data_IF_297693420489
#
_entry.id   IF_297693420489
#
_cell.length_a   1.000
_cell.length_b   1.000
_cell.length_c   1.000
_cell.angle_alpha   90.00
_cell.angle_beta   90.00
_cell.angle_gamma   90.00
#
_symmetry.space_group_name_H-M   'P 1'
#
loop_
_entity.id
_entity.type
_entity.pdbx_description
1 polymer ?
#
# COMPACT_ATOMS: atom_id res chain seq x y z
N UNK A 1 26.63 -30.95 29.63
CA UNK A 1 27.05 -29.64 29.11
C UNK A 1 26.07 -29.07 28.11
N UNK A 2 25.45 -28.10 28.12
CA UNK A 2 25.05 -27.04 27.93
C UNK A 2 24.55 -27.31 26.56
N UNK A 3 22.83 -27.76 26.43
CA UNK A 3 22.06 -27.29 25.19
C UNK A 3 22.28 -26.21 24.77
N UNK A 4 22.62 -25.56 23.65
CA UNK A 4 22.64 -23.90 22.70
C UNK A 4 21.26 -24.00 22.27
N UNK A 5 20.30 -22.58 23.20
CA UNK A 5 19.03 -22.46 22.39
C UNK A 5 19.12 -21.77 21.02
N UNK A 6 19.05 -22.31 20.24
CA UNK A 6 18.74 -22.12 18.30
C UNK A 6 17.56 -20.94 18.73
N UNK A 7 17.89 -19.65 18.81
CA UNK A 7 17.26 -18.85 18.46
C UNK A 7 17.09 -18.67 17.17
N UNK A 8 16.01 -19.52 16.69
CA UNK A 8 15.01 -18.61 15.07
C UNK A 8 15.66 -17.07 14.95
N UNK A 9 16.59 -16.92 13.97
CA UNK A 9 16.25 -15.25 14.06
C UNK A 9 15.16 -15.59 12.69
N UNK A 10 14.03 -14.49 13.12
CA UNK A 10 13.38 -13.68 12.16
C UNK A 10 13.84 -12.45 11.51
N UNK A 11 14.77 -12.67 10.95
CA UNK A 11 15.14 -11.58 9.68
C UNK A 11 14.31 -11.09 8.55
N UNK A 12 13.83 -10.27 8.47
CA UNK A 12 13.40 -9.86 7.54
C UNK A 12 13.83 -8.59 6.77
N UNK A 13 13.90 -9.19 5.31
CA UNK A 13 14.51 -8.40 4.15
C UNK A 13 13.57 -7.54 3.82
N UNK A 14 14.09 -6.02 3.96
CA UNK A 14 13.78 -5.02 3.56
C UNK A 14 14.00 -4.02 2.03
N UNK A 15 13.40 -3.81 1.32
CA UNK A 15 14.02 -2.45 -0.08
C UNK A 15 13.19 -1.21 0.44
N UNK A 16 14.43 -0.77 0.62
CA UNK A 16 14.03 0.94 0.61
C UNK A 16 14.00 1.79 -0.74
N UNK A 17 12.59 1.96 -1.47
CA UNK A 17 12.33 2.54 -2.26
C UNK A 17 12.93 3.38 -2.20
N UNK A 18 12.96 4.65 -1.91
CA UNK A 18 13.46 5.93 -1.96
C UNK A 18 15.34 6.12 -1.68
N UNK A 19 16.09 4.91 -1.66
CA UNK A 19 17.27 4.81 -1.90
C UNK A 19 17.31 3.54 -2.24
N UNK A 20 17.11 2.94 -3.02
CA UNK A 20 17.18 1.12 -3.49
C UNK A 20 17.75 0.83 -3.27
N UNK A 21 17.90 0.52 -1.47
CA UNK A 21 19.02 -0.76 -1.00
C UNK A 21 17.87 -1.77 -0.43
N UNK A 22 18.49 -2.91 -0.24
CA UNK A 22 17.95 -4.08 0.31
C UNK A 22 18.77 -3.99 1.50
N UNK A 23 17.83 -4.31 2.63
CA UNK A 23 18.85 -4.71 4.33
C UNK A 23 18.39 -5.72 4.80
N UNK A 24 18.74 -6.37 5.78
CA UNK A 24 17.77 -7.58 6.93
C UNK A 24 17.74 -6.86 7.88
N UNK A 25 16.71 -6.64 8.26
CA UNK A 25 16.16 -6.55 9.97
C UNK A 25 16.10 -7.74 10.91
N UNK A 26 16.54 -7.71 12.24
CA UNK A 26 16.24 -9.30 12.39
C UNK A 26 15.08 -8.20 13.50
N UNK A 27 13.40 -8.99 13.23
CA UNK A 27 12.84 -8.61 14.21
C UNK A 27 12.56 -8.95 15.42
N UNK A 28 13.49 -10.22 15.67
CA UNK A 28 13.10 -11.63 16.89
C UNK A 28 13.32 -10.07 18.04
N UNK A 29 13.92 -9.30 18.33
CA UNK A 29 14.00 -8.43 19.92
C UNK A 29 12.68 -7.94 19.91
N UNK A 30 11.43 -7.98 18.93
CA UNK A 30 10.44 -7.11 19.48
C UNK A 30 9.30 -8.30 19.11
N UNK A 31 9.51 -9.41 18.89
CA UNK A 31 8.82 -10.25 18.50
C UNK A 31 7.85 -11.26 19.74
N UNK A 32 8.77 -10.93 20.79
CA UNK A 32 8.26 -11.34 22.51
C UNK A 32 6.93 -10.36 22.63
N UNK A 33 7.39 -9.38 22.12
CA UNK A 33 6.37 -8.46 22.95
C UNK A 33 5.37 -8.05 21.82
N UNK A 34 5.56 -8.01 20.87
CA UNK A 34 4.47 -7.42 19.50
C UNK A 34 4.55 -8.54 18.45
N UNK A 35 3.45 -8.60 17.78
CA UNK A 35 3.25 -9.44 16.19
C UNK A 35 2.81 -8.47 15.58
N UNK A 36 3.74 -8.75 14.29
CA UNK A 36 3.96 -7.98 13.05
C UNK A 36 2.43 -7.67 12.34
N UNK A 37 1.66 -6.36 12.22
CA UNK A 37 0.41 -6.33 12.00
C UNK A 37 0.41 -6.12 10.40
N UNK A 38 1.58 -5.48 10.24
CA UNK A 38 1.72 -5.30 8.62
C UNK A 38 2.26 -4.18 8.33
N UNK A 39 2.73 -3.91 6.79
CA UNK A 39 4.47 -3.29 6.61
C UNK A 39 3.97 -1.96 5.14
N UNK A 40 4.22 -0.76 5.29
CA UNK A 40 4.00 -0.07 4.41
C UNK A 40 5.27 0.50 4.28
N UNK A 41 5.34 0.98 2.97
CA UNK A 41 6.67 2.36 2.61
C UNK A 41 7.86 2.52 3.46
N UNK A 42 8.38 1.25 3.76
CA UNK A 42 9.82 1.08 4.45
C UNK A 42 9.30 1.21 6.23
N UNK A 43 8.00 0.72 6.72
CA UNK A 43 7.95 0.89 8.33
C UNK A 43 7.18 -0.54 8.45
N UNK A 44 7.26 -0.60 9.98
CA UNK A 44 6.58 -1.80 10.58
C UNK A 44 5.20 -1.62 11.55
N UNK A 45 3.72 -1.36 10.86
CA UNK A 45 3.40 -1.45 12.27
C UNK A 45 2.75 -2.68 12.87
N UNK A 46 3.32 -2.84 14.48
CA UNK A 46 3.09 -3.52 15.25
C UNK A 46 2.29 -3.84 16.32
N UNK A 47 1.40 -4.74 16.52
CA UNK A 47 0.15 -5.08 17.97
C UNK A 47 1.23 -5.70 18.75
N UNK A 48 0.98 -4.72 20.00
CA UNK A 48 1.23 -5.20 20.95
C UNK A 48 0.55 -6.18 21.82
N UNK A 49 1.07 -7.75 22.18
CA UNK A 49 0.39 -9.24 22.13
C UNK A 49 -0.91 -8.59 23.52
N UNK A 50 -0.84 -8.08 24.27
CA UNK A 50 -1.13 -7.53 25.33
C UNK A 50 -2.02 -7.14 25.39
N UNK A 51 -2.01 -5.65 25.06
CA UNK A 51 -2.43 -4.43 25.13
C UNK A 51 -3.43 -3.89 23.52
N UNK A 52 -3.20 -4.78 23.25
CA UNK A 52 -3.89 -3.82 21.58
C UNK A 52 -3.50 -3.05 21.22
N UNK A 53 -2.71 -2.35 21.62
CA UNK A 53 -1.57 -1.18 21.69
C UNK A 53 -0.83 -1.13 20.13
N UNK A 54 -0.95 -0.15 19.02
CA UNK A 54 0.14 -0.57 18.18
C UNK A 54 1.45 0.13 18.71
N UNK A 55 2.39 0.09 17.50
CA UNK A 55 3.79 0.47 17.77
C UNK A 55 4.02 0.59 16.27
N UNK A 56 4.68 1.65 15.47
CA UNK A 56 5.31 2.07 14.85
C UNK A 56 6.80 2.04 14.31
N UNK A 57 7.77 0.90 14.01
CA UNK A 57 9.18 0.54 14.11
C UNK A 57 9.91 1.42 12.28
N UNK A 58 10.29 2.02 12.54
CA UNK A 58 11.16 2.19 11.59
C UNK A 58 12.52 1.51 11.41
N UNK A 59 12.32 0.18 10.10
CA UNK A 59 13.90 -0.54 10.62
C UNK A 59 14.94 0.20 10.17
N UNK A 60 15.23 0.92 9.94
CA UNK A 60 16.29 1.97 9.20
C UNK A 60 16.91 2.60 10.78
N UNK A 61 16.11 3.25 11.05
CA UNK A 61 16.91 3.91 12.42
C UNK A 61 16.40 3.07 13.49
N UNK A 62 16.58 1.78 13.30
CA UNK A 62 15.79 1.04 14.35
C UNK A 62 15.23 1.95 15.56
N UNK A 63 14.48 2.77 15.50
CA UNK A 63 13.52 3.36 16.28
C UNK A 63 11.91 2.92 16.14
N UNK A 64 11.31 2.63 17.70
CA UNK A 64 10.12 2.27 17.74
C UNK A 64 9.64 3.44 18.84
N UNK A 65 8.10 3.57 17.43
CA UNK A 65 7.01 4.86 18.14
C UNK A 65 6.31 3.86 18.71
N UNK A 66 6.01 4.08 19.64
CA UNK A 66 4.41 3.85 20.51
C UNK A 66 3.56 4.79 20.03
N UNK A 67 2.00 3.92 19.74
CA UNK A 67 0.99 5.06 18.69
C UNK A 67 -0.08 4.95 20.66
N UNK A 68 -1.19 5.21 20.69
CA UNK A 68 -1.71 5.55 21.37
C UNK A 68 -2.38 3.65 21.68
N UNK A 69 -3.02 3.40 22.51
CA UNK A 69 -3.90 2.51 22.58
C UNK A 69 -5.17 2.28 22.52
N UNK A 70 -5.41 1.34 21.99
CA UNK A 70 -6.64 0.71 21.25
C UNK A 70 -7.63 2.16 20.45
N UNK A 71 -7.32 1.87 19.13
CA UNK A 71 -8.04 2.58 18.50
C UNK A 71 -10.17 2.80 18.64
N UNK A 72 -10.26 1.98 19.24
CA UNK A 72 -11.90 1.46 20.05
C UNK A 72 -11.80 2.75 20.85
N UNK A 73 -11.26 2.82 22.02
CA UNK A 73 -11.17 3.70 23.60
C UNK A 73 -11.22 5.11 23.02
N UNK A 74 -10.67 5.34 21.92
CA UNK A 74 -9.66 6.66 21.66
C UNK A 74 -10.87 7.67 20.74
N UNK A 75 -12.03 7.05 19.83
CA UNK A 75 -12.57 7.35 18.56
C UNK A 75 -14.01 7.78 19.70
N UNK A 76 -14.50 8.64 20.43
CA UNK A 76 -15.33 8.91 20.86
C UNK A 76 -16.68 8.76 19.63
N UNK A 77 -16.68 8.82 18.53
CA UNK A 77 -17.40 9.11 17.60
C UNK A 77 -17.23 7.74 16.56
N UNK A 78 -16.90 6.88 16.95
CA UNK A 78 -16.50 5.91 15.48
C UNK A 78 -17.91 5.02 15.28
N UNK A 79 -18.12 4.98 14.10
CA UNK A 79 -19.35 3.75 13.89
C UNK A 79 -18.99 2.76 14.61
N UNK A 80 -20.41 2.24 14.91
CA UNK A 80 -20.28 0.71 15.59
C UNK A 80 -19.77 -0.34 14.68
N UNK A 81 -19.26 0.01 13.02
CA UNK A 81 -18.62 -0.87 12.49
C UNK A 81 -17.12 -1.30 12.58
N UNK A 82 -16.42 0.31 13.05
CA UNK A 82 -14.90 -0.07 13.36
C UNK A 82 -14.74 -0.78 14.49
N UNK A 83 -15.99 -0.86 15.47
CA UNK A 83 -15.49 -1.66 17.22
C UNK A 83 -15.65 -3.41 16.62
N UNK A 84 -16.66 -3.66 15.54
CA UNK A 84 -17.34 -4.47 15.23
C UNK A 84 -15.53 -5.69 14.29
N UNK A 85 -15.29 -4.63 13.49
CA UNK A 85 -14.23 -4.98 12.86
C UNK A 85 -12.87 -5.06 13.41
N UNK A 86 -12.60 -4.00 14.22
CA UNK A 86 -11.31 -4.52 15.06
C UNK A 86 -11.15 -5.62 15.89
N UNK A 87 -12.40 -5.78 16.36
CA UNK A 87 -13.03 -7.12 17.48
C UNK A 87 -12.61 -8.26 16.84
N UNK A 88 -13.05 -8.04 15.33
CA UNK A 88 -13.12 -9.19 14.34
C UNK A 88 -11.73 -9.88 14.05
N UNK A 89 -10.61 -9.02 14.15
CA UNK A 89 -9.59 -8.59 13.43
C UNK A 89 -9.47 -8.79 12.08
N UNK A 90 -10.24 -8.20 11.45
CA UNK A 90 -10.76 -8.16 10.34
C UNK A 90 -10.56 -7.05 9.15
N UNK A 91 -9.75 -5.98 10.22
CA UNK A 91 -9.12 -4.77 9.79
C UNK A 91 -7.78 -4.87 8.70
N UNK A 92 -8.12 -4.57 7.52
CA UNK A 92 -7.22 -3.86 6.04
C UNK A 92 -7.15 -2.83 6.06
N UNK A 93 -6.04 -2.74 5.46
CA UNK A 93 -5.03 -1.28 5.64
C UNK A 93 -4.86 -1.12 3.92
N UNK A 94 -5.32 0.30 3.32
CA UNK A 94 -5.19 0.36 2.65
C UNK A 94 -3.59 1.37 2.29
N UNK A 95 -3.38 1.79 3.77
CA UNK A 95 -2.03 2.32 3.57
C UNK A 95 -1.68 3.03 4.90
N UNK A 96 -0.71 2.77 5.85
CA UNK A 96 -0.02 3.66 6.92
C UNK A 96 1.53 4.37 6.27
N UNK A 97 1.17 5.91 6.64
CA UNK A 97 1.73 6.84 6.27
C UNK A 97 2.05 8.20 7.43
N UNK A 98 3.40 8.65 7.22
CA UNK A 98 3.65 9.26 8.19
C UNK A 98 4.44 10.60 7.31
N UNK A 99 3.66 11.59 7.87
CA UNK A 99 3.62 12.72 6.63
C UNK A 99 5.21 13.96 7.41
N UNK A 100 5.03 14.49 6.28
CA UNK A 100 6.28 15.74 6.94
C UNK A 100 6.46 16.23 8.76
N UNK A 101 4.70 16.32 9.21
CA UNK A 101 4.94 16.95 10.39
C UNK A 101 5.10 16.03 11.32
N UNK A 102 5.45 14.69 10.87
CA UNK A 102 5.49 13.44 11.76
C UNK A 102 3.78 12.98 12.32
N UNK A 103 3.09 12.65 11.38
CA UNK A 103 1.21 12.82 11.77
C UNK A 103 1.59 11.51 11.34
N UNK A 104 1.17 10.27 12.15
CA UNK A 104 0.69 8.93 11.52
C UNK A 104 -0.65 8.83 11.04
N UNK A 105 -0.71 8.20 9.64
CA UNK A 105 -1.83 8.38 9.54
C UNK A 105 -2.20 6.42 9.05
N UNK A 106 -3.23 6.14 9.58
CA UNK A 106 -3.92 4.45 8.83
C UNK A 106 -4.93 4.85 8.20
N UNK A 107 -5.15 4.62 7.36
CA UNK A 107 -6.10 4.01 6.38
C UNK A 107 -6.79 3.32 6.28
N UNK A 108 -7.89 2.36 6.22
CA UNK A 108 -8.67 1.72 6.43
C UNK A 108 -9.21 1.28 4.73
N UNK A 109 -9.09 0.08 4.78
CA UNK A 109 -9.75 -0.56 2.83
C UNK A 109 -11.19 -0.55 3.47
N UNK A 110 -11.81 -0.26 1.98
CA UNK A 110 -13.30 -0.16 2.18
C UNK A 110 -14.11 0.96 2.96
N UNK A 111 -13.52 1.41 3.77
CA UNK A 111 -13.90 2.99 5.10
C UNK A 111 -13.95 4.12 4.45
N UNK A 112 -14.81 5.01 4.44
CA UNK A 112 -14.99 6.26 4.39
C UNK A 112 -14.29 6.90 5.50
N UNK A 113 -13.86 6.80 6.09
CA UNK A 113 -12.70 7.15 7.32
C UNK A 113 -11.14 6.92 7.49
N UNK A 114 -10.45 7.43 8.33
CA UNK A 114 -9.01 7.71 8.48
C UNK A 114 -9.01 7.82 9.95
N UNK A 115 -7.56 7.10 10.04
CA UNK A 115 -7.70 7.86 11.95
C UNK A 115 -6.18 8.43 12.06
N UNK A 116 -5.64 9.30 12.76
CA UNK A 116 -4.40 9.67 13.01
C UNK A 116 -4.19 10.35 14.35
N UNK A 117 -3.11 10.28 14.46
CA UNK A 117 -2.57 10.48 15.64
C UNK A 117 -0.67 11.29 15.45
N UNK A 118 -0.38 11.46 16.33
CA UNK A 118 1.36 11.87 16.25
C UNK A 118 1.53 11.65 17.69
N UNK A 119 3.00 11.02 17.13
CA UNK A 119 4.04 10.82 18.48
C UNK A 119 4.23 11.17 19.76
N UNK A 120 3.46 10.48 20.88
CA UNK A 120 3.12 10.88 22.25
C UNK A 120 1.84 11.63 22.64
N UNK A 121 1.00 11.06 21.72
CA UNK A 121 -0.52 11.69 22.21
C UNK A 121 -0.80 10.26 22.79
N UNK A 122 -1.91 10.76 23.46
CA UNK A 122 -2.55 9.58 24.30
C UNK A 122 -4.17 9.43 23.56
N UNK A 123 -4.38 9.00 22.46
CA UNK A 123 -5.60 8.77 21.86
C UNK A 123 -5.54 9.18 19.89
N UNK A 124 -5.97 8.34 19.35
CA UNK A 124 -6.34 8.73 17.98
C UNK A 124 -7.28 9.30 18.19
N UNK A 125 -7.50 9.90 16.91
CA UNK A 125 -8.49 11.07 16.10
C UNK A 125 -8.99 10.48 15.02
N UNK A 126 -10.14 10.13 15.25
CA UNK A 126 -11.10 9.84 13.78
C UNK A 126 -11.29 10.62 12.70
N UNK A 127 -11.40 10.90 11.70
CA UNK A 127 -11.64 11.67 11.16
C UNK A 127 -12.25 11.18 9.52
N UNK A 128 -13.60 11.58 9.32
CA UNK A 128 -14.71 11.20 8.61
C UNK A 128 -14.52 12.00 7.12
N UNK A 129 -14.41 11.32 6.13
CA UNK A 129 -14.41 12.09 4.91
C UNK A 129 -16.24 12.73 4.30
N UNK A 130 -17.43 12.58 5.73
CA UNK A 130 -18.70 12.99 5.38
C UNK A 130 -19.50 12.37 4.31
N UNK A 131 -19.30 11.21 3.90
CA UNK A 131 -19.74 10.52 2.32
C UNK A 131 -19.25 11.50 1.41
N UNK A 132 -18.13 12.14 1.22
CA UNK A 132 -17.35 12.83 0.44
C UNK A 132 -16.71 11.22 -0.78
N UNK A 133 -16.23 10.70 0.31
CA UNK A 133 -15.81 9.47 -0.24
C UNK A 133 -16.35 8.12 0.48
N UNK A 134 -16.74 7.15 -0.36
CA UNK A 134 -17.64 6.11 -0.24
C UNK A 134 -17.05 5.02 0.66
N UNK A 135 -15.60 4.69 0.03
CA UNK A 135 -14.85 3.81 0.48
C UNK A 135 -13.39 4.35 -0.04
N UNK A 136 -12.24 4.19 0.89
CA UNK A 136 -10.91 3.84 0.45
C UNK A 136 -10.37 2.53 0.09
N UNK A 137 -9.77 3.04 -1.28
CA UNK A 137 -9.35 1.84 -2.13
C UNK A 137 -7.82 2.65 -3.04
N UNK A 138 -7.38 1.71 -3.31
CA UNK A 138 -5.91 2.27 -4.81
C UNK A 138 -5.33 3.40 -3.70
N UNK A 139 -5.32 3.97 -2.64
CA UNK A 139 -5.33 5.14 -2.05
C UNK A 139 -3.09 5.27 -2.37
N UNK A 140 -2.86 6.42 -2.97
CA UNK A 140 -1.33 6.74 -3.24
C UNK A 140 -1.05 8.17 -2.03
N UNK A 141 -0.22 7.70 -1.47
CA UNK A 141 -0.01 9.16 -0.38
C UNK A 141 1.50 9.73 -1.38
N UNK A 142 1.42 11.28 -1.44
CA UNK A 142 1.85 11.91 -2.20
C UNK A 142 2.08 13.48 -1.98
N UNK A 143 3.80 13.40 -1.63
CA UNK A 143 3.88 14.71 -1.16
C UNK A 143 2.66 15.71 0.19
N UNK A 144 2.41 14.64 1.16
CA UNK A 144 1.82 15.44 2.32
C UNK A 144 0.03 15.17 1.51
N UNK A 145 -0.24 14.48 0.95
CA UNK A 145 -1.54 14.19 0.13
C UNK A 145 -2.00 13.10 -0.45
N UNK A 146 -2.85 12.16 0.58
CA UNK A 146 -3.78 11.52 0.29
C UNK A 146 -4.68 10.97 -1.23
N UNK A 147 -3.99 10.44 -2.18
CA UNK A 147 -4.35 10.72 -3.47
C UNK A 147 -5.19 9.36 -3.54
N UNK A 148 -6.68 9.15 -3.97
CA UNK A 148 -7.65 8.12 -4.29
C UNK A 148 -8.59 8.69 -5.01
N UNK A 149 -8.86 7.33 -5.93
CA UNK A 149 -10.17 6.67 -6.86
C UNK A 149 -10.99 6.02 -5.94
N UNK A 150 -12.12 6.43 -5.34
CA UNK A 150 -13.33 5.60 -5.35
C UNK A 150 -14.16 5.10 -6.59
N UNK A 151 -13.82 4.15 -6.78
CA UNK A 151 -14.09 3.22 -7.90
C UNK A 151 -16.24 3.31 -8.22
N UNK A 152 -16.14 3.54 -6.23
CA UNK A 152 -18.00 3.18 -6.48
C UNK A 152 -18.80 4.55 -6.62
N UNK A 153 -17.97 5.75 -6.63
CA UNK A 153 -18.44 6.69 -6.51
C UNK A 153 -17.73 7.70 -8.24
N UNK A 154 -18.93 8.79 -8.46
CA UNK A 154 -18.85 8.94 -10.02
C UNK A 154 -18.08 10.73 -10.30
N UNK A 155 -17.01 10.53 -8.55
CA UNK A 155 -16.39 12.14 -8.31
C UNK A 155 -15.27 12.13 -9.28
N UNK A 156 -14.37 10.86 -9.33
CA UNK A 156 -13.28 10.89 -10.23
C UNK A 156 -12.10 10.69 -9.17
N UNK A 157 -10.76 11.37 -9.27
CA UNK A 157 -9.20 11.79 -8.65
C UNK A 157 -9.91 12.62 -7.70
N UNK A 158 -9.65 12.39 -6.19
CA UNK A 158 -9.72 12.89 -4.99
C UNK A 158 -8.76 13.24 -4.57
N UNK A 159 -8.40 13.97 -3.54
CA UNK A 159 -7.62 14.47 -2.80
C UNK A 159 -7.77 15.04 -1.56
N UNK A 160 -6.77 14.35 -0.48
CA UNK A 160 -7.13 14.91 0.97
C UNK A 160 -5.33 15.38 1.24
N UNK A 161 -5.75 16.91 1.96
CA UNK A 161 -4.66 17.18 2.14
C UNK A 161 -4.35 17.04 3.81
N UNK A 162 -3.25 16.32 4.08
CA UNK A 162 -2.50 15.79 5.27
C UNK A 162 -1.49 16.85 5.94
N UNK A 163 -1.46 18.23 5.37
CA UNK A 163 -0.48 19.25 5.64
C UNK A 163 -1.02 19.94 6.63
N UNK A 164 -0.42 20.46 7.69
CA UNK A 164 -0.80 21.41 8.65
C UNK A 164 -2.20 20.86 9.57
N UNK A 165 -1.59 20.13 10.74
CA UNK A 165 -2.73 19.97 11.87
C UNK A 165 -4.36 19.39 10.95
N UNK A 166 -4.16 17.91 11.41
CA UNK A 166 -5.11 17.08 10.73
C UNK A 166 -6.48 17.43 11.69
N UNK A 167 -7.62 17.41 10.58
CA UNK A 167 -9.16 17.92 11.31
C UNK A 167 -9.53 16.84 11.45
N UNK A 168 -10.87 16.91 12.60
CA UNK A 168 -11.46 15.23 12.69
C UNK A 168 -12.49 15.52 11.10
N UNK A 169 -12.43 16.38 10.26
CA UNK A 169 -13.14 16.66 9.10
C UNK A 169 -12.22 16.30 8.01
N UNK A 170 -12.28 15.57 7.05
CA UNK A 170 -11.33 15.54 6.02
C UNK A 170 -11.38 16.67 4.93
N UNK A 171 -11.02 17.07 4.48
CA UNK A 171 -10.67 18.38 3.25
C UNK A 171 -10.91 17.64 2.12
N UNK A 172 -11.80 16.74 1.99
CA UNK A 172 -12.12 16.34 0.38
C UNK A 172 -11.71 17.09 -0.91
N UNK A 173 -11.42 17.22 -1.63
CA UNK A 173 -10.74 18.45 -2.81
C UNK A 173 -10.94 16.93 -4.33
N UNK A 174 -11.90 17.42 -5.09
CA UNK A 174 -11.57 16.92 -6.30
C UNK A 174 -10.93 17.33 -6.96
N UNK A 175 -10.07 16.54 -7.32
CA UNK A 175 -8.62 17.19 -8.13
C UNK A 175 -9.54 17.39 -9.77
N UNK A 176 -9.40 15.71 -10.14
CA UNK A 176 -9.81 15.57 -11.54
C UNK A 176 -11.52 14.75 -11.30
N UNK A 177 -12.38 15.61 -11.93
CA UNK A 177 -13.45 14.89 -12.20
C UNK A 177 -13.27 13.68 -13.19
N UNK A 178 -14.51 12.73 -12.33
CA UNK A 178 -14.65 11.67 -13.14
C UNK A 178 -14.61 11.73 -14.69
N UNK A 179 -15.59 12.66 -15.31
CA UNK A 179 -15.56 12.98 -17.18
C UNK A 179 -14.77 13.09 -17.92
N UNK A 180 -13.03 13.29 -16.84
CA UNK A 180 -11.87 14.21 -17.71
C UNK A 180 -10.83 12.83 -17.20
N UNK A 181 -11.42 11.74 -16.55
CA UNK A 181 -10.59 10.66 -16.64
C UNK A 181 -10.72 9.37 -17.38
N UNK A 182 -9.68 8.93 -17.93
CA UNK A 182 -10.51 7.71 -18.89
C UNK A 182 -11.26 6.72 -18.23
N UNK A 183 -11.77 5.61 -19.12
CA UNK A 183 -12.98 4.60 -18.48
C UNK A 183 -12.07 3.91 -17.13
N UNK A 184 -12.79 4.31 -16.18
CA UNK A 184 -12.13 3.47 -15.03
C UNK A 184 -13.20 2.43 -14.88
N UNK A 185 -12.81 1.08 -15.16
CA UNK A 185 -12.59 0.07 -14.84
C UNK A 185 -12.92 -0.45 -13.16
N UNK A 186 -12.81 -1.62 -12.89
CA UNK A 186 -13.27 -2.03 -11.48
C UNK A 186 -11.61 -2.14 -10.87
N UNK A 187 -10.59 -2.71 -12.11
CA UNK A 187 -9.15 -2.52 -11.38
C UNK A 187 -8.27 -1.22 -11.63
N UNK A 188 -7.98 -0.70 -10.67
CA UNK A 188 -7.26 0.65 -11.39
C UNK A 188 -6.11 1.03 -9.96
N UNK A 189 -5.08 1.48 -10.44
CA UNK A 189 -3.94 2.03 -9.27
C UNK A 189 -3.57 2.86 -9.47
N UNK A 190 -3.11 3.99 -8.62
CA UNK A 190 -2.08 4.95 -8.75
C UNK A 190 -0.73 4.56 -7.82
N UNK A 191 0.21 5.46 -8.64
CA UNK A 191 1.48 5.10 -8.59
C UNK A 191 2.28 5.96 -8.68
N UNK A 192 3.62 6.06 -7.53
CA UNK A 192 4.39 7.27 -7.94
C UNK A 192 5.65 6.58 -8.68
N UNK A 193 5.88 7.35 -9.60
CA UNK A 193 6.91 6.54 -10.53
C UNK A 193 7.73 7.69 -10.80
N UNK A 194 8.60 7.85 -9.93
CA UNK A 194 10.23 8.88 -10.32
C UNK A 194 9.21 10.08 -9.72
N UNK A 195 8.61 10.48 -9.22
CA UNK A 195 7.83 11.75 -8.85
C UNK A 195 6.71 12.15 -10.23
N UNK A 196 6.16 11.20 -10.52
CA UNK A 196 5.20 11.18 -11.50
C UNK A 196 3.99 10.14 -11.25
N UNK A 197 3.01 10.58 -10.82
CA UNK A 197 1.75 9.76 -10.64
C UNK A 197 1.19 9.22 -11.90
N UNK A 198 1.32 7.90 -11.92
CA UNK A 198 1.19 7.16 -12.82
C UNK A 198 -0.72 6.28 -12.93
N UNK A 199 -1.86 6.65 -13.52
CA UNK A 199 -3.01 6.18 -13.57
C UNK A 199 -2.69 4.65 -14.29
N UNK A 200 -2.89 3.39 -13.98
CA UNK A 200 -3.00 2.47 -14.40
C UNK A 200 -4.46 1.87 -14.36
N UNK A 201 -4.80 1.57 -15.69
CA UNK A 201 -6.36 1.35 -15.94
C UNK A 201 -6.64 -0.27 -16.27
N UNK A 202 -6.80 -1.00 -16.19
CA UNK A 202 -7.03 -2.17 -16.71
C UNK A 202 -8.52 -2.17 -17.50
N UNK A 203 -8.68 -2.49 -19.03
CA UNK A 203 -9.07 -3.11 -19.83
C UNK A 203 -10.07 -4.12 -19.92
N UNK A 204 -11.36 -3.82 -19.89
CA UNK A 204 -12.18 -5.32 -19.95
C UNK A 204 -11.64 -6.27 -21.37
N UNK A 205 -11.63 -7.49 -21.48
CA UNK A 205 -12.57 -8.09 -22.45
C UNK A 205 -13.51 -8.34 -22.88
N UNK A 206 -13.23 -7.85 -23.91
CA UNK A 206 -14.73 -7.57 -24.45
C UNK A 206 -15.11 -9.18 -25.43
N UNK A 207 -14.46 -9.90 -25.38
CA UNK A 207 -14.10 -11.34 -25.46
C UNK A 207 -14.56 -12.44 -25.04
N UNK A 208 -14.48 -12.78 -23.97
CA UNK A 208 -13.86 -13.61 -22.57
C UNK A 208 -15.09 -13.11 -21.62
N UNK A 209 -16.40 -14.25 -21.26
CA UNK A 209 -16.88 -14.33 -20.08
C UNK A 209 -16.43 -14.54 -18.28
N UNK A 210 -15.19 -14.88 -19.01
CA UNK A 210 -14.21 -15.35 -17.70
C UNK A 210 -13.51 -13.86 -17.74
N UNK A 211 -13.28 -13.36 -16.67
CA UNK A 211 -12.71 -12.12 -16.11
C UNK A 211 -11.09 -11.99 -16.39
N UNK A 212 -10.66 -12.15 -17.16
CA UNK A 212 -9.12 -11.59 -18.17
C UNK A 212 -9.04 -10.15 -18.60
N UNK A 213 -8.26 -9.59 -17.94
CA UNK A 213 -7.82 -8.11 -18.33
C UNK A 213 -6.64 -8.31 -19.35
N UNK A 214 -6.97 -8.44 -20.75
CA UNK A 214 -5.77 -8.63 -21.58
C UNK A 214 -5.27 -7.64 -21.77
N UNK A 215 -5.42 -6.17 -21.48
CA UNK A 215 -4.72 -5.05 -21.85
C UNK A 215 -5.27 -3.82 -20.86
N UNK A 216 -4.02 -2.82 -20.63
CA UNK A 216 -4.38 -2.10 -19.81
C UNK A 216 -4.06 -0.59 -19.89
N UNK A 217 -4.15 0.80 -19.67
CA UNK A 217 -4.02 1.72 -19.94
C UNK A 217 -3.14 2.41 -19.19
N UNK A 218 -2.21 3.14 -19.48
CA UNK A 218 -1.27 4.02 -18.23
C UNK A 218 -1.59 5.44 -18.45
N UNK A 219 -1.54 6.46 -17.39
CA UNK A 219 -1.58 7.39 -17.86
C UNK A 219 -1.03 8.57 -16.71
N UNK A 220 -0.04 9.25 -17.06
CA UNK A 220 0.54 10.16 -16.44
C UNK A 220 -0.52 11.47 -16.30
N UNK A 221 -1.13 11.86 -14.37
CA UNK A 221 -1.67 12.97 -13.72
C UNK A 221 -0.82 14.06 -14.09
N UNK A 222 -1.80 15.06 -14.44
CA UNK A 222 -1.20 16.36 -13.89
C UNK A 222 -2.13 17.32 -13.39
N UNK A 223 -1.41 17.24 -11.48
CA UNK A 223 -2.96 17.62 -10.57
C UNK A 223 -2.90 19.18 -10.30
N UNK A 224 -1.80 19.43 -11.54
CA UNK A 224 -2.18 21.32 -11.43
C UNK A 224 -3.26 21.91 -12.26
N UNK A 225 -3.05 21.39 -13.66
CA UNK A 225 -3.59 21.16 -14.82
C UNK A 225 -5.13 20.52 -14.64
N UNK A 226 -5.18 19.47 -13.79
CA UNK A 226 -6.10 18.80 -13.90
C UNK A 226 -6.39 17.56 -14.67
N UNK A 227 -5.31 17.14 -15.58
CA UNK A 227 -5.81 16.57 -16.68
C UNK A 227 -4.49 15.37 -16.73
N UNK A 228 -4.98 14.35 -17.56
CA UNK A 228 -4.05 13.01 -17.95
C UNK A 228 -3.20 13.28 -19.21
N UNK A 229 -2.41 12.80 -19.26
CA UNK A 229 -1.89 12.17 -20.75
C UNK A 229 -1.36 10.59 -20.61
N UNK A 230 -2.16 9.74 -21.73
CA UNK A 230 -1.99 8.53 -21.49
C UNK A 230 -0.35 8.31 -22.16
N UNK A 231 0.15 7.45 -21.04
CA UNK A 231 1.72 7.23 -21.15
C UNK A 231 2.00 5.86 -21.66
N UNK A 232 2.37 5.17 -22.63
CA UNK A 232 2.72 3.82 -23.01
C UNK A 232 4.20 3.38 -22.56
N UNK A 233 4.44 4.31 -21.94
CA UNK A 233 6.17 4.04 -21.37
C UNK A 233 6.50 4.38 -19.94
N UNK A 234 7.02 4.03 -19.15
CA UNK A 234 7.42 4.57 -18.04
C UNK A 234 8.92 4.67 -18.09
N UNK A 235 9.80 4.75 -18.81
CA UNK A 235 11.13 4.90 -19.26
C UNK A 235 12.10 4.36 -18.73
N UNK A 236 12.97 4.39 -17.78
CA UNK A 236 14.17 3.52 -17.00
C UNK A 236 12.77 2.91 -15.28
N UNK A 237 11.96 2.86 -15.81
CA UNK A 237 11.32 2.28 -14.07
C UNK A 237 10.32 1.08 -14.78
N UNK A 238 10.39 0.17 -13.39
CA UNK A 238 9.16 -0.94 -13.28
C UNK A 238 8.16 -0.46 -12.48
N UNK A 239 6.88 -0.87 -13.18
CA UNK A 239 6.03 -0.74 -11.55
C UNK A 239 5.40 -1.95 -11.24
N UNK A 240 5.56 -1.96 -9.85
CA UNK A 240 4.41 -3.33 -9.26
C UNK A 240 3.64 -3.01 -8.70
N UNK A 241 2.12 -3.60 -9.06
CA UNK A 241 0.78 -3.43 -8.56
C UNK A 241 0.09 -4.48 -7.77
N UNK A 242 -0.17 -4.50 -6.68
CA UNK A 242 -1.29 -5.38 -6.06
C UNK A 242 -2.60 -4.85 -5.30
N UNK A 243 -3.34 -5.18 -4.50
CA UNK A 243 -4.47 -4.81 -4.24
C UNK A 243 -4.46 -3.56 -3.20
N UNK A 244 -3.34 -3.50 -2.21
CA UNK A 244 -2.96 -2.51 -0.88
C UNK A 244 -1.87 -1.63 -1.23
N UNK A 245 -1.46 -2.08 -2.19
CA UNK A 245 0.10 -1.55 -2.21
C UNK A 245 0.73 -1.66 -4.04
N UNK A 246 0.90 -0.53 -4.25
CA UNK A 246 2.05 -0.33 -5.51
C UNK A 246 2.97 0.49 -5.15
N UNK A 247 4.00 0.14 -6.20
CA UNK A 247 5.25 0.90 -5.84
C UNK A 247 6.45 1.26 -7.61
N UNK A 248 7.21 2.12 -7.81
CA UNK A 248 8.00 1.85 -9.14
C UNK A 248 9.39 1.74 -8.53
N UNK A 249 10.56 0.98 -9.12
CA UNK A 249 11.43 1.01 -8.88
C UNK A 249 12.53 1.24 -10.58
N UNK A 250 13.66 1.87 -10.17
CA UNK A 250 14.78 2.44 -11.32
C UNK A 250 15.28 1.02 -11.56
N UNK A 251 15.34 1.50 -12.61
CA UNK A 251 16.30 -0.13 -13.47
C UNK A 251 17.86 0.11 -13.31
N UNK A 252 17.89 0.91 -12.97
CA UNK A 252 19.36 1.70 -13.01
C UNK A 252 20.10 1.22 -11.75
N UNK A 253 18.95 1.25 -10.87
CA UNK A 253 19.53 0.81 -9.45
C UNK A 253 18.96 -1.03 -9.27
N UNK A 254 18.34 -1.41 -10.21
CA UNK A 254 17.93 -2.90 -10.09
C UNK A 254 17.90 -3.45 -11.75
N UNK A 255 19.31 -3.53 -11.94
CA UNK A 255 19.52 -3.95 -13.04
C UNK A 255 19.15 -5.27 -13.69
N UNK A 256 18.56 -6.28 -12.65
CA UNK A 256 17.86 -7.27 -12.75
C UNK A 256 16.53 -6.92 -12.92
N UNK A 257 15.97 -6.21 -12.82
CA UNK A 257 14.63 -5.30 -13.73
C UNK A 257 14.49 -5.02 -15.02
N UNK A 258 13.71 -5.80 -16.25
CA UNK A 258 13.03 -4.80 -17.04
C UNK A 258 12.56 -3.37 -16.80
N UNK A 259 13.42 -2.47 -17.53
CA UNK A 259 12.74 -1.24 -17.30
C UNK A 259 11.93 -0.99 -18.59
N UNK A 260 10.75 -0.20 -18.46
CA UNK A 260 9.59 0.05 -19.09
C UNK A 260 8.54 -1.64 -19.27
N UNK A 261 8.40 -1.70 -17.81
CA UNK A 261 7.86 -3.45 -17.29
C UNK A 261 6.70 -2.73 -16.01
N UNK A 262 5.38 -3.72 -16.40
CA UNK A 262 4.51 -3.47 -15.52
C UNK A 262 4.35 -4.94 -15.13
N UNK A 263 4.35 -5.15 -13.83
CA UNK A 263 3.90 -6.49 -12.71
C UNK A 263 2.45 -5.97 -12.19
N UNK A 264 1.55 -7.09 -12.41
CA UNK A 264 0.88 -6.65 -11.40
C UNK A 264 0.45 -8.40 -11.00
N UNK A 265 -0.70 -8.58 -10.11
CA UNK A 265 -0.83 -9.95 -9.52
C UNK A 265 -2.64 -9.74 -9.16
N UNK A 266 -2.86 -10.79 -10.22
CA UNK A 266 -5.09 -10.89 -9.42
C UNK A 266 -4.68 -11.83 -8.28
N UNK A 267 -5.50 -10.92 -7.64
CA UNK A 267 -5.29 -11.65 -6.10
C UNK A 267 -6.86 -13.14 -6.06
N UNK A 268 -7.98 -13.06 -7.12
CA UNK A 268 -8.52 -13.72 -7.29
C UNK A 268 -8.82 -15.14 -7.84
N UNK A 269 -7.01 -14.93 -9.09
CA UNK A 269 -7.34 -16.38 -9.26
C UNK A 269 -5.60 -16.81 -9.34
N UNK A 270 -5.00 -15.69 -8.11
CA UNK A 270 -3.59 -16.05 -7.60
C UNK A 270 -2.57 -16.51 -8.75
N UNK A 271 -2.61 -15.10 -10.05
CA UNK A 271 -1.92 -14.94 -11.37
C UNK A 271 -0.92 -14.47 -11.12
N UNK A 272 0.08 -13.98 -11.29
CA UNK A 272 1.15 -12.56 -11.58
C UNK A 272 0.83 -12.65 -13.17
N UNK A 273 0.69 -11.53 -12.96
CA UNK A 273 1.09 -10.99 -14.95
C UNK A 273 2.46 -10.04 -15.29
N UNK A 274 3.11 -10.25 -16.30
CA UNK A 274 3.97 -9.47 -16.55
C UNK A 274 4.00 -8.60 -17.79
N UNK A 275 4.11 -7.51 -18.00
CA UNK A 275 4.12 -6.75 -19.01
C UNK A 275 4.62 -5.73 -19.60
N UNK A 276 5.63 -6.14 -20.67
CA UNK A 276 6.83 -5.67 -21.58
C UNK A 276 6.39 -4.56 -22.14
N UNK A 277 6.33 -3.08 -21.24
CA UNK A 277 5.36 -1.91 -22.40
C UNK A 277 6.54 -1.85 -23.87
N UNK A 278 7.77 -1.78 -23.43
CA UNK A 278 8.15 -1.41 -25.18
C UNK A 278 7.75 -2.81 -26.32
N UNK A 279 7.64 -4.56 -26.20
CA UNK A 279 7.31 -5.03 -26.88
C UNK A 279 5.85 -5.12 -26.65
N UNK A 280 4.62 -4.70 -25.65
CA UNK A 280 3.54 -4.86 -26.13
C UNK A 280 3.19 -5.89 -25.85
N UNK A 281 4.17 -6.84 -25.29
CA UNK A 281 3.74 -8.34 -24.64
C UNK A 281 3.29 -8.69 -23.19
N UNK A 282 2.05 -9.75 -22.86
CA UNK A 282 1.57 -10.10 -21.73
C UNK A 282 2.40 -11.12 -21.69
N UNK A 283 2.83 -11.42 -20.56
CA UNK A 283 3.20 -13.13 -19.99
C UNK A 283 2.36 -13.36 -18.75
N UNK A 284 1.40 -14.04 -19.12
CA UNK A 284 1.22 -14.76 -17.57
C UNK A 284 2.06 -15.70 -17.00
N UNK A 285 1.97 -16.35 -16.07
CA UNK A 285 2.74 -16.58 -14.89
C UNK A 285 1.78 -17.26 -13.32
N UNK A 286 1.25 -18.58 -13.64
CA UNK A 286 0.79 -19.00 -12.50
C UNK A 286 1.39 -18.97 -11.50
N UNK A 287 0.80 -17.96 -10.31
CA UNK A 287 1.50 -18.54 -9.04
C UNK A 287 0.67 -19.34 -8.22
N UNK A 288 1.27 -20.64 -8.50
CA UNK A 288 1.12 -21.92 -7.19
C UNK A 288 1.90 -21.25 -6.30
N UNK A 289 1.22 -21.12 -4.91
CA UNK A 289 2.22 -20.52 -4.54
C UNK A 289 3.43 -21.38 -3.50
N UNK A 290 4.51 -21.34 -2.90
CA UNK A 290 5.36 -21.58 -2.12
C UNK A 290 6.54 -22.36 -2.63
N UNK A 291 7.44 -22.49 -2.00
CA UNK A 291 9.34 -22.86 -2.58
C UNK A 291 9.86 -22.33 -3.06
N UNK A 292 10.63 -21.45 -2.53
CA UNK A 292 11.98 -20.86 -3.25
C UNK A 292 11.60 -19.38 -3.60
N UNK A 293 12.42 -18.48 -3.10
CA UNK A 293 12.52 -16.76 -4.30
C UNK A 293 13.79 -17.32 -4.67
N UNK A 294 13.94 -17.68 -6.42
CA UNK A 294 14.63 -17.51 -7.13
C UNK A 294 15.28 -16.25 -7.80
N UNK A 295 13.84 -14.78 -7.94
CA UNK A 295 14.21 -14.07 -8.98
C UNK A 295 13.40 -12.98 -7.82
N UNK A 296 14.73 -11.82 -8.03
CA UNK A 296 14.44 -10.85 -7.37
C UNK A 296 12.85 -9.96 -7.40
N UNK A 297 12.30 -10.08 -8.87
CA UNK A 297 11.10 -9.60 -9.07
C UNK A 297 9.92 -10.81 -8.30
N UNK A 298 9.84 -11.67 -8.28
CA UNK A 298 8.97 -12.46 -7.90
C UNK A 298 9.12 -12.07 -5.85
N UNK A 299 10.28 -11.36 -5.19
CA UNK A 299 10.12 -10.67 -4.23
C UNK A 299 9.33 -9.51 -3.86
N UNK A 300 9.74 -8.74 -4.95
CA UNK A 300 8.50 -7.61 -5.38
C UNK A 300 7.37 -7.54 -5.35
N UNK A 301 7.15 -8.77 -6.15
CA UNK A 301 5.45 -8.70 -6.50
C UNK A 301 4.95 -9.34 -4.92
N UNK A 302 5.88 -10.19 -4.42
CA UNK A 302 5.39 -10.53 -2.86
C UNK A 302 5.38 -9.74 -2.10
N UNK A 303 5.86 -9.12 -2.02
CA UNK A 303 6.21 -7.64 -1.60
C UNK A 303 4.78 -6.73 -1.96
N UNK A 304 3.77 -5.99 -2.67
CA UNK A 304 3.17 -6.17 -3.29
C UNK A 304 1.91 -7.12 -3.06
N UNK A 305 1.81 -8.27 -2.31
CA UNK A 305 1.00 -8.89 -1.90
C UNK A 305 0.28 -9.40 -0.40
N UNK A 306 1.35 -9.31 -0.15
CA UNK A 306 1.69 -10.04 1.79
C UNK A 306 0.81 -8.84 2.40
N UNK A 307 -0.54 -8.90 2.38
CA UNK A 307 -1.34 -8.06 3.57
C UNK A 307 -0.87 -8.70 4.93
N UNK A 308 -0.41 -9.74 5.01
CA UNK A 308 0.42 -10.39 6.83
C UNK A 308 1.57 -11.02 6.25
N UNK A 309 2.82 -10.78 6.87
CA UNK A 309 3.64 -11.71 6.96
C UNK A 309 3.59 -12.76 7.52
N UNK A 310 3.75 -13.76 7.30
CA UNK A 310 3.80 -15.34 7.49
C UNK A 310 5.24 -15.03 8.18
N UNK A 311 5.77 -14.75 9.01
CA UNK A 311 6.84 -15.28 9.84
C UNK A 311 7.51 -16.68 9.67
N UNK A 312 8.35 -16.83 9.04
CA UNK A 312 8.72 -18.18 8.46
C UNK A 312 10.01 -18.13 9.41
N UNK A 313 9.89 -19.10 10.46
CA UNK A 313 10.91 -20.02 11.32
C UNK A 313 11.72 -20.91 10.63
N UNK A 314 13.36 -20.38 10.32
CA UNK A 314 14.26 -21.08 9.69
C UNK A 314 14.24 -22.46 10.31
N UNK A 315 14.18 -23.76 10.46
CA UNK A 315 14.14 -24.25 11.30
C UNK A 315 15.51 -25.34 11.67
#
# INVERSE_FOLDING_TARGET
MLSDPKSSSADVRFFHISTHKSFFFDLTPYLDTYSLFQSFDSLFLLEHKLTEGFALLNPFMKSLTLLPSKIESTCAKAPSQLEDLIRKKSLDFSGVFVTSSSVIVLVFSFMDFLVWTKPGDQSWVYADAEQKVQCFSNVLFYKDRLLTIDGNTNKGLMQINLANEMPKQLQVEVVIPRHKLPDLNEALYLVDCGGEIILVTFLPDDASQEHFWESFEMSKLNLDEKTYVRSPNLGNHSIFLGENRTFSVSCDDLKSVPANSSYFCNLYYGDTAYYNLTTNRVRFQSCKPFLRPSSLVKKLIEYCLRSHWEIVYEE
#
